data_IF_379257056912
#
_entry.id   IF_379257056912
#
_cell.length_a   1.000
_cell.length_b   1.000
_cell.length_c   1.000
_cell.angle_alpha   90.00
_cell.angle_beta   90.00
_cell.angle_gamma   90.00
#
_symmetry.space_group_name_H-M   'P 1'
#
loop_
_entity.id
_entity.type
_entity.pdbx_description
1 polymer ?
#
# COMPACT_ATOMS: atom_id res chain seq x y z
N UNK A 1 -2.26 2.30 45.38
CA UNK A 1 -1.38 1.44 45.16
C UNK A 1 -1.59 0.19 45.53
N UNK A 2 -1.65 -0.66 44.07
CA UNK A 2 -1.89 -2.19 45.10
C UNK A 2 -0.18 -2.67 44.75
N UNK A 3 0.24 -3.47 45.80
CA UNK A 3 1.33 -4.38 46.15
C UNK A 3 1.27 -5.73 45.25
N UNK A 4 2.00 -5.89 44.36
CA UNK A 4 1.98 -6.88 43.78
C UNK A 4 2.77 -8.70 44.73
N UNK A 5 2.63 -9.47 45.17
CA UNK A 5 3.02 -10.24 45.65
C UNK A 5 4.51 -10.66 45.06
N UNK A 6 5.85 -10.68 45.29
CA UNK A 6 6.83 -11.47 45.38
C UNK A 6 6.77 -13.10 44.86
N UNK A 7 7.03 -13.56 44.31
CA UNK A 7 6.58 -14.83 44.02
C UNK A 7 7.87 -15.57 44.49
N UNK A 8 8.28 -16.64 45.17
CA UNK A 8 9.08 -17.62 45.84
C UNK A 8 9.16 -19.08 44.85
N UNK A 9 9.62 -19.21 44.68
CA UNK A 9 9.54 -20.66 43.54
C UNK A 9 9.41 -21.87 44.44
N UNK A 10 8.53 -22.22 44.01
CA UNK A 10 7.77 -23.50 43.94
C UNK A 10 6.68 -24.10 43.17
N UNK A 11 7.02 -24.85 42.17
CA UNK A 11 6.47 -25.76 40.99
C UNK A 11 5.29 -25.29 41.35
N UNK A 12 4.23 -24.37 41.47
CA UNK A 12 3.10 -24.90 41.51
C UNK A 12 2.08 -24.68 40.03
N UNK A 13 1.51 -26.22 40.11
CA UNK A 13 0.85 -26.28 38.96
C UNK A 13 -0.24 -25.15 38.43
N UNK A 14 0.59 -24.60 37.51
CA UNK A 14 -0.23 -23.31 37.37
C UNK A 14 -1.61 -23.64 36.65
N UNK A 15 -2.78 -23.21 37.39
CA UNK A 15 -4.00 -23.38 36.77
C UNK A 15 -3.96 -22.84 35.42
N UNK A 16 -4.21 -23.75 34.49
CA UNK A 16 -3.75 -24.14 32.89
C UNK A 16 -5.11 -22.60 32.50
N UNK A 17 -6.42 -22.68 33.17
CA UNK A 17 -7.65 -22.09 33.09
C UNK A 17 -7.64 -20.42 33.43
N UNK A 18 -6.83 -19.70 34.56
CA UNK A 18 -6.69 -19.42 34.90
C UNK A 18 -5.64 -17.87 33.64
N UNK A 19 -4.38 -18.96 33.42
CA UNK A 19 -3.29 -18.72 32.40
C UNK A 19 -4.76 -18.40 31.08
N UNK A 20 -5.09 -19.11 30.66
CA UNK A 20 -5.66 -18.64 29.33
C UNK A 20 -6.68 -17.43 29.62
N UNK A 21 -7.31 -17.61 30.96
CA UNK A 21 -8.26 -16.62 30.93
C UNK A 21 -7.38 -15.15 30.87
N UNK A 22 -6.35 -15.26 31.38
CA UNK A 22 -5.37 -13.82 31.45
C UNK A 22 -4.94 -13.63 30.26
N UNK A 23 -4.70 -14.60 29.10
CA UNK A 23 -4.42 -14.43 27.71
C UNK A 23 -5.88 -13.95 26.78
N UNK A 24 -6.68 -14.97 26.77
CA UNK A 24 -8.16 -14.06 26.39
C UNK A 24 -8.17 -12.56 26.83
N UNK A 25 -7.91 -12.11 28.44
CA UNK A 25 -8.39 -10.81 28.43
C UNK A 25 -7.31 -9.68 27.58
N UNK A 26 -5.88 -10.28 27.46
CA UNK A 26 -4.73 -9.38 27.06
C UNK A 26 -4.71 -9.20 25.48
N UNK A 27 -5.29 -10.24 25.08
CA UNK A 27 -5.49 -10.16 23.55
C UNK A 27 -7.14 -9.35 23.17
N UNK A 28 -7.83 -10.05 24.17
CA UNK A 28 -9.16 -8.37 24.25
C UNK A 28 -9.17 -7.19 23.97
N UNK A 29 -7.95 -6.66 25.30
CA UNK A 29 -7.34 -5.56 25.36
C UNK A 29 -6.12 -5.07 24.20
N UNK A 30 -5.80 -5.84 23.60
CA UNK A 30 -5.34 -5.47 21.68
C UNK A 30 -6.14 -5.14 21.42
N UNK A 31 -6.98 -5.49 20.95
CA UNK A 31 -8.15 -5.53 20.09
C UNK A 31 -9.28 -4.16 20.60
N UNK A 32 -9.32 -3.92 21.53
CA UNK A 32 -10.33 -2.59 22.09
C UNK A 32 -8.72 -1.79 21.59
N UNK A 33 -7.61 -2.01 22.14
CA UNK A 33 -7.15 -0.70 21.65
C UNK A 33 -6.55 -0.46 20.41
N UNK A 34 -6.63 -1.12 19.33
CA UNK A 34 -6.60 -1.81 18.05
C UNK A 34 -8.09 -0.41 17.45
N UNK A 35 -9.11 -1.19 17.83
CA UNK A 35 -10.62 -0.14 17.60
C UNK A 35 -10.31 1.38 17.80
N UNK A 36 -9.97 1.37 19.18
CA UNK A 36 -9.91 2.36 19.68
C UNK A 36 -8.95 3.62 18.69
N UNK A 37 -7.93 3.50 18.55
CA UNK A 37 -6.61 3.29 17.72
C UNK A 37 -7.32 4.02 16.05
N UNK A 38 -8.05 3.28 15.71
CA UNK A 38 -9.24 3.48 14.27
C UNK A 38 -10.02 4.28 14.88
N UNK A 39 -10.59 4.32 15.92
CA UNK A 39 -11.48 5.47 15.98
C UNK A 39 -11.45 6.90 16.26
N UNK A 40 -10.52 6.73 16.71
CA UNK A 40 -9.77 8.41 17.02
C UNK A 40 -8.87 8.91 15.77
N UNK A 41 -8.84 7.62 14.68
CA UNK A 41 -8.06 7.76 13.46
C UNK A 41 -8.84 8.46 12.04
N UNK A 42 -9.31 9.58 11.98
CA UNK A 42 -10.34 9.71 10.84
C UNK A 42 -10.69 8.60 10.22
N UNK A 43 -11.67 7.78 11.04
CA UNK A 43 -11.93 6.20 10.99
C UNK A 43 -11.44 5.42 10.33
N UNK A 44 -9.81 5.39 10.68
CA UNK A 44 -9.39 3.63 10.63
C UNK A 44 -8.25 4.32 9.32
N UNK A 45 -8.18 5.49 8.96
CA UNK A 45 -7.31 6.16 7.68
C UNK A 45 -5.60 5.92 7.93
N UNK A 46 -5.20 5.24 9.37
CA UNK A 46 -3.80 5.10 9.52
C UNK A 46 -3.75 3.69 9.45
N UNK A 47 -4.59 2.99 10.31
CA UNK A 47 -4.62 0.98 10.74
C UNK A 47 -4.98 0.62 9.46
N UNK A 48 -4.36 -0.43 8.58
CA UNK A 48 -5.00 -1.33 8.59
C UNK A 48 -4.75 -2.57 9.85
N UNK A 49 -5.64 -3.14 9.97
CA UNK A 49 -5.47 -4.59 11.15
C UNK A 49 -5.33 -5.48 10.61
N UNK A 50 -4.20 -6.60 11.03
CA UNK A 50 -4.43 -7.96 10.59
C UNK A 50 -4.69 -8.77 12.25
N UNK A 51 -5.60 -8.86 12.12
CA UNK A 51 -6.08 -9.82 13.43
C UNK A 51 -6.31 -11.56 13.05
N UNK A 52 -5.18 -12.34 13.23
CA UNK A 52 -5.66 -14.16 13.76
C UNK A 52 -5.24 -13.74 14.85
N UNK A 53 -5.99 -14.25 16.25
CA UNK A 53 -5.86 -14.58 16.82
C UNK A 53 -4.88 -16.39 17.27
N UNK A 54 -4.64 -16.93 18.52
CA UNK A 54 -4.10 -18.05 18.50
C UNK A 54 -4.90 -19.26 18.44
N UNK A 55 -4.86 -19.96 17.79
CA UNK A 55 -5.87 -21.36 17.67
C UNK A 55 -6.04 -21.94 18.99
N UNK A 56 -7.63 -21.75 19.42
CA UNK A 56 -7.90 -22.56 21.10
C UNK A 56 -8.42 -20.72 21.68
N UNK A 57 -8.09 -19.71 21.17
CA UNK A 57 -8.82 -18.78 21.76
C UNK A 57 -10.10 -18.62 21.77
N UNK A 58 -11.03 -18.39 22.95
CA UNK A 58 -12.30 -18.59 23.31
C UNK A 58 -12.96 -17.43 22.20
N UNK A 59 -13.01 -17.07 21.29
CA UNK A 59 -14.08 -16.85 20.39
C UNK A 59 -14.35 -17.00 19.37
N UNK A 60 -15.47 -17.99 19.40
CA UNK A 60 -16.11 -18.66 18.56
C UNK A 60 -17.16 -17.59 18.22
N UNK A 61 -16.83 -16.61 17.61
CA UNK A 61 -18.54 -16.00 16.59
C UNK A 61 -18.85 -17.00 15.80
N UNK A 62 -19.62 -17.79 15.94
CA UNK A 62 -20.29 -18.36 14.82
C UNK A 62 -21.49 -17.78 14.26
N UNK A 63 -20.84 -18.48 12.83
CA UNK A 63 -21.40 -17.72 11.20
C UNK A 63 -21.49 -15.93 11.03
N UNK A 64 -21.17 -15.87 10.02
CA UNK A 64 -20.60 -14.66 9.11
C UNK A 64 -22.15 -13.51 9.39
N UNK A 65 -21.58 -12.09 9.83
CA UNK A 65 -22.42 -11.21 9.73
C UNK A 65 -22.53 -10.81 8.60
N UNK A 66 -23.51 -10.74 8.02
CA UNK A 66 -23.25 -10.01 6.07
C UNK A 66 -22.64 -8.73 6.17
N UNK A 67 -22.37 -8.07 6.95
CA UNK A 67 -21.67 -6.81 7.14
C UNK A 67 -20.32 -6.90 7.52
N UNK A 68 -19.42 -6.52 7.15
CA UNK A 68 -18.03 -6.75 7.55
C UNK A 68 -17.05 -7.52 7.13
N UNK A 69 -16.87 -8.05 5.77
CA UNK A 69 -15.77 -8.86 4.34
C UNK A 69 -14.38 -8.20 4.57
N UNK A 70 -13.99 -7.85 5.75
CA UNK A 70 -12.77 -7.69 5.81
C UNK A 70 -11.70 -9.00 6.36
N UNK A 71 -11.68 -9.49 5.40
CA UNK A 71 -11.15 -11.27 5.50
C UNK A 71 -9.80 -11.10 5.18
N UNK A 72 -8.88 -10.42 6.62
CA UNK A 72 -7.46 -10.23 5.84
C UNK A 72 -6.78 -11.75 6.08
N UNK A 73 -5.70 -12.59 5.46
CA UNK A 73 -4.74 -13.37 5.66
C UNK A 73 -4.46 -13.60 6.62
N UNK A 74 -4.50 -14.87 7.37
CA UNK A 74 -4.29 -15.67 8.72
C UNK A 74 -2.90 -15.83 9.15
N UNK A 75 -2.55 -15.46 9.92
CA UNK A 75 -1.44 -16.84 11.31
C UNK A 75 -0.85 -15.69 11.95
N UNK A 76 -1.19 -15.45 13.26
CA UNK A 76 0.10 -15.23 14.27
C UNK A 76 0.88 -16.19 14.50
N UNK A 77 2.03 -16.44 14.35
CA UNK A 77 2.77 -17.66 14.65
C UNK A 77 4.16 -17.01 15.35
N UNK A 78 4.54 -18.08 16.00
CA UNK A 78 6.24 -17.87 17.10
C UNK A 78 7.22 -17.39 15.71
N UNK A 79 8.00 -16.53 16.22
CA UNK A 79 9.57 -16.28 15.56
C UNK A 79 9.79 -16.98 14.49
N UNK A 80 9.74 -18.28 15.25
CA UNK A 80 10.57 -19.44 14.33
C UNK A 80 9.73 -19.92 12.71
N UNK A 81 8.61 -20.63 13.38
CA UNK A 81 7.84 -20.84 12.43
C UNK A 81 7.52 -19.82 11.18
N UNK A 82 7.28 -18.24 11.70
CA UNK A 82 6.67 -17.10 10.94
C UNK A 82 8.14 -16.87 10.54
N UNK A 83 8.96 -16.96 10.61
CA UNK A 83 10.57 -16.55 10.62
C UNK A 83 10.38 -15.75 8.44
N UNK A 84 10.76 -17.40 7.79
CA UNK A 84 10.62 -17.07 6.39
C UNK A 84 9.44 -16.63 5.94
N UNK A 85 8.57 -16.83 6.28
CA UNK A 85 7.16 -16.23 6.15
C UNK A 85 6.89 -14.74 6.43
N UNK A 86 7.20 -14.31 7.09
CA UNK A 86 7.16 -12.52 7.89
C UNK A 86 8.47 -11.89 7.01
N UNK A 87 9.72 -12.84 6.64
CA UNK A 87 10.66 -11.92 6.06
C UNK A 87 9.89 -11.54 4.53
N UNK A 88 9.47 -12.95 4.37
CA UNK A 88 8.93 -12.97 2.14
C UNK A 88 7.93 -12.27 2.37
N UNK A 89 6.86 -11.76 3.36
CA UNK A 89 5.80 -11.17 2.96
C UNK A 89 5.91 -9.60 3.84
N UNK A 90 6.47 -9.42 4.75
CA UNK A 90 6.68 -8.13 5.14
C UNK A 90 7.46 -7.14 5.04
N UNK A 91 8.74 -7.79 3.98
CA UNK A 91 9.58 -7.06 3.81
C UNK A 91 9.45 -6.14 3.22
N UNK A 92 10.15 -4.36 3.76
CA UNK A 92 9.56 -3.39 3.12
C UNK A 92 8.82 -2.75 3.98
N UNK A 93 7.79 -3.59 4.79
CA UNK A 93 6.55 -3.49 4.70
C UNK A 93 6.86 -2.42 6.27
N UNK A 94 6.17 -0.85 6.21
CA UNK A 94 5.77 -0.13 7.28
C UNK A 94 5.04 -0.39 8.36
N UNK A 95 5.25 -0.82 9.45
CA UNK A 95 3.87 -0.84 11.05
C UNK A 95 4.56 -0.38 12.44
N UNK A 96 3.85 -1.06 12.85
CA UNK A 96 4.06 -1.16 14.68
C UNK A 96 3.41 -2.58 14.58
N UNK A 97 4.18 -3.11 15.60
CA UNK A 97 4.04 -4.52 16.29
C UNK A 97 4.29 -4.68 17.60
N UNK A 98 3.91 -5.95 17.73
CA UNK A 98 4.43 -6.41 19.10
C UNK A 98 4.45 -7.65 19.34
N UNK A 99 5.27 -7.76 20.33
CA UNK A 99 6.27 -8.95 20.81
C UNK A 99 5.84 -9.77 22.34
N UNK A 100 5.45 -10.83 22.45
CA UNK A 100 4.60 -11.00 23.51
C UNK A 100 5.48 -12.81 23.61
N UNK A 101 5.63 -13.07 25.25
CA UNK A 101 6.31 -14.49 25.56
C UNK A 101 4.94 -15.33 25.60
N UNK A 102 4.34 -16.58 24.58
CA UNK A 102 3.15 -17.10 25.10
C UNK A 102 2.95 -17.81 26.04
N UNK A 103 3.86 -18.43 26.91
CA UNK A 103 3.24 -18.68 28.25
C UNK A 103 3.60 -17.55 29.23
N UNK A 104 3.81 -16.27 29.06
CA UNK A 104 4.16 -15.31 29.68
C UNK A 104 3.55 -13.95 29.12
N UNK A 105 2.27 -13.86 28.72
CA UNK A 105 1.56 -12.89 27.65
C UNK A 105 1.78 -11.56 28.16
N UNK A 106 1.58 -11.37 29.43
CA UNK A 106 2.27 -10.04 30.04
C UNK A 106 3.25 -9.67 30.24
N UNK A 107 4.33 -10.25 29.55
CA UNK A 107 5.54 -9.93 29.22
C UNK A 107 6.05 -9.57 27.85
N UNK A 108 5.22 -7.98 26.99
CA UNK A 108 5.42 -7.94 25.72
C UNK A 108 6.42 -6.48 25.48
N UNK A 109 6.73 -6.57 24.44
CA UNK A 109 7.58 -5.37 23.75
C UNK A 109 6.51 -4.67 22.79
N UNK A 110 6.52 -3.30 22.57
CA UNK A 110 5.78 -3.15 21.32
C UNK A 110 7.20 -2.21 20.96
N UNK A 111 7.06 -2.14 19.34
CA UNK A 111 8.01 -1.59 18.53
C UNK A 111 7.51 -1.27 17.32
N UNK A 112 8.17 -0.18 16.59
CA UNK A 112 7.86 0.42 15.32
C UNK A 112 8.62 -0.44 14.02
N UNK A 113 8.54 -0.29 12.91
CA UNK A 113 9.60 -0.55 11.84
C UNK A 113 9.50 -0.30 10.28
N UNK A 114 10.12 0.56 9.92
CA UNK A 114 10.05 1.02 7.79
C UNK A 114 9.97 -0.29 7.41
N UNK A 115 10.36 -1.29 7.87
CA UNK A 115 10.69 -2.54 7.47
C UNK A 115 10.58 -3.93 8.90
N UNK A 116 9.23 -4.55 8.58
CA UNK A 116 8.68 -5.32 9.47
C UNK A 116 9.22 -6.79 9.30
N UNK A 117 9.22 -7.26 8.15
CA UNK A 117 9.89 -7.96 7.75
C UNK A 117 11.54 -8.44 8.19
N UNK A 118 12.52 -7.26 8.01
CA UNK A 118 13.68 -7.36 8.22
C UNK A 118 13.97 -7.31 10.09
N UNK A 119 13.06 -6.66 10.48
CA UNK A 119 13.06 -6.35 12.11
C UNK A 119 12.93 -7.93 12.60
N UNK A 120 12.00 -8.39 11.95
CA UNK A 120 11.15 -9.75 12.77
C UNK A 120 12.41 -11.18 12.38
N UNK A 121 13.18 -11.04 11.49
CA UNK A 121 14.59 -11.16 11.10
C UNK A 121 15.43 -11.53 11.80
N UNK A 122 15.56 -9.71 12.38
CA UNK A 122 16.33 -9.53 13.08
C UNK A 122 16.55 -9.90 14.49
N UNK A 123 15.45 -9.72 15.11
CA UNK A 123 15.02 -10.67 16.29
C UNK A 123 14.72 -12.00 16.51
N UNK A 124 14.94 -12.98 15.79
CA UNK A 124 15.03 -14.21 15.35
C UNK A 124 16.46 -14.53 15.49
N UNK A 125 17.38 -13.76 14.59
CA UNK A 125 19.12 -14.02 14.84
C UNK A 125 19.04 -14.06 15.82
N UNK A 126 18.88 -12.72 16.61
CA UNK A 126 19.10 -12.48 18.18
C UNK A 126 18.88 -13.30 18.86
N UNK A 127 17.72 -14.02 18.81
CA UNK A 127 17.47 -15.45 19.70
C UNK A 127 18.35 -16.81 19.64
N UNK A 128 18.64 -16.58 18.42
CA UNK A 128 19.32 -18.11 17.81
C UNK A 128 20.60 -18.12 17.69
N UNK A 129 21.54 -16.95 17.68
CA UNK A 129 22.98 -16.32 17.65
C UNK A 129 23.23 -16.02 18.90
N UNK A 130 22.76 -15.91 19.83
CA UNK A 130 23.11 -14.75 21.16
C UNK A 130 23.99 -14.19 21.29
N UNK A 131 24.25 -12.98 20.15
CA UNK A 131 24.67 -12.36 19.99
C UNK A 131 24.22 -10.96 21.10
N UNK A 132 25.84 -10.44 21.15
CA UNK A 132 25.68 -9.33 22.53
C UNK A 132 24.30 -8.23 21.81
N UNK A 133 23.23 -8.26 22.60
CA UNK A 133 22.28 -7.58 22.10
C UNK A 133 22.84 -5.92 22.69
N UNK A 134 22.48 -4.55 21.72
CA UNK A 134 22.85 -3.63 21.72
C UNK A 134 21.85 -2.59 22.97
N UNK A 135 20.84 -3.12 22.86
CA UNK A 135 19.92 -2.54 23.23
C UNK A 135 19.22 -3.23 24.41
N UNK A 136 18.91 -2.67 25.85
CA UNK A 136 17.88 -3.19 27.38
C UNK A 136 16.90 -4.49 26.66
N UNK A 137 15.95 -3.77 25.58
CA UNK A 137 15.06 -4.77 24.91
C UNK A 137 15.82 -5.78 24.14
N UNK A 138 16.89 -5.75 23.53
CA UNK A 138 17.41 -7.40 22.47
C UNK A 138 18.19 -7.45 23.73
N UNK A 139 18.85 -7.40 24.52
CA UNK A 139 19.12 -7.96 26.11
C UNK A 139 18.53 -8.63 26.39
N UNK A 140 17.30 -8.32 26.81
CA UNK A 140 16.13 -9.01 27.28
C UNK A 140 15.50 -10.17 26.54
N UNK A 141 15.46 -10.01 25.07
CA UNK A 141 15.09 -10.56 24.32
C UNK A 141 16.41 -11.55 24.04
N UNK A 142 17.87 -11.59 23.99
CA UNK A 142 18.52 -12.33 24.22
C UNK A 142 18.35 -13.44 25.16
N UNK A 143 18.00 -13.12 26.83
CA UNK A 143 18.26 -13.83 27.60
C UNK A 143 16.76 -14.66 27.65
N UNK A 144 16.31 -14.20 26.97
CA UNK A 144 14.68 -14.69 26.97
C UNK A 144 13.99 -16.03 26.30
N UNK A 145 15.12 -17.08 25.68
CA UNK A 145 14.87 -18.44 25.25
C UNK A 145 14.84 -18.66 24.03
N UNK A 146 13.96 -19.18 23.39
CA UNK A 146 14.21 -19.64 21.38
C UNK A 146 12.82 -19.04 21.02
N UNK A 147 13.18 -18.66 20.11
CA UNK A 147 12.52 -18.08 18.98
C UNK A 147 10.98 -18.50 19.31
N UNK A 148 10.78 -19.78 19.14
CA UNK A 148 9.06 -20.86 19.18
C UNK A 148 8.38 -19.91 20.91
N UNK A 149 9.14 -19.35 21.52
CA UNK A 149 8.81 -18.53 22.58
C UNK A 149 8.05 -18.02 22.56
N UNK A 150 8.14 -16.61 21.44
CA UNK A 150 7.58 -15.73 21.12
C UNK A 150 6.66 -15.32 20.05
N UNK A 151 5.55 -15.05 20.40
CA UNK A 151 4.35 -14.79 19.43
C UNK A 151 5.02 -13.36 18.96
N UNK A 152 4.54 -12.67 17.72
CA UNK A 152 4.24 -11.76 16.98
C UNK A 152 2.67 -11.14 16.76
N UNK A 153 2.38 -10.22 17.16
CA UNK A 153 1.25 -9.38 16.34
C UNK A 153 1.54 -7.92 15.51
N UNK A 154 0.99 -7.92 14.80
CA UNK A 154 1.31 -6.48 13.98
C UNK A 154 -0.32 -5.37 14.17
N UNK A 155 0.43 -4.52 15.08
CA UNK A 155 -1.11 -3.42 15.75
C UNK A 155 -1.33 -2.48 14.38
N UNK A 156 -0.48 -2.34 13.30
CA UNK A 156 -1.21 -1.80 12.25
C UNK A 156 -0.09 -1.65 11.15
N UNK A 157 -0.58 -1.56 9.91
CA UNK A 157 0.28 -0.98 9.11
C UNK A 157 0.64 0.73 8.83
N UNK A 158 1.09 0.88 8.74
CA UNK A 158 1.64 2.68 8.67
C UNK A 158 2.41 3.34 8.04
N UNK A 159 2.66 4.78 7.40
CA UNK A 159 3.88 5.37 6.74
C UNK A 159 4.64 5.60 7.88
N UNK A 160 6.34 5.28 7.08
CA UNK A 160 7.02 5.65 8.23
C UNK A 160 7.21 6.67 9.11
N UNK A 161 6.41 7.88 9.35
CA UNK A 161 6.46 8.96 10.22
C UNK A 161 5.21 8.66 11.23
N UNK A 162 4.30 7.94 10.69
CA UNK A 162 3.06 7.75 11.33
C UNK A 162 2.88 6.77 12.27
N UNK A 163 3.78 5.38 11.95
CA UNK A 163 4.20 4.68 12.78
C UNK A 163 4.28 4.95 14.10
N UNK A 164 5.35 6.27 14.46
CA UNK A 164 5.98 6.57 15.76
C UNK A 164 5.17 7.22 16.42
N UNK A 165 4.35 7.81 15.99
CA UNK A 165 3.19 8.32 16.73
C UNK A 165 2.10 7.51 17.09
N UNK A 166 1.83 6.64 16.49
CA UNK A 166 1.08 4.84 16.66
C UNK A 166 1.42 3.96 18.05
N UNK A 167 3.17 4.05 17.79
CA UNK A 167 3.98 3.56 18.74
C UNK A 167 3.52 4.15 19.99
N UNK A 168 3.92 5.08 20.31
CA UNK A 168 3.56 5.87 21.36
C UNK A 168 2.18 5.98 21.89
N UNK A 169 1.30 6.15 20.88
CA UNK A 169 -0.21 5.67 21.40
C UNK A 169 -0.15 4.33 21.82
N UNK A 170 0.28 3.41 21.22
CA UNK A 170 -0.01 1.61 21.98
C UNK A 170 0.66 1.54 23.11
N UNK A 171 2.07 2.24 22.90
CA UNK A 171 2.25 1.93 24.28
C UNK A 171 1.65 3.13 25.43
N UNK A 172 1.37 3.78 25.37
CA UNK A 172 0.59 4.45 26.16
C UNK A 172 -1.07 3.91 26.54
N UNK A 173 -1.34 3.00 25.92
CA UNK A 173 -2.64 2.53 26.30
C UNK A 173 -2.47 0.78 26.74
N UNK A 174 -1.67 0.32 26.14
CA UNK A 174 -1.13 -1.10 26.64
C UNK A 174 -0.15 -1.09 27.71
N UNK A 175 0.31 -0.55 28.12
CA UNK A 175 1.50 -0.17 29.59
C UNK A 175 2.11 -1.62 28.90
N UNK A 176 3.17 -1.82 27.57
CA UNK A 176 4.34 -3.28 28.15
C UNK A 176 4.86 -2.78 28.89
N UNK A 177 5.67 -4.06 29.14
CA UNK A 177 6.46 -4.34 30.58
C UNK A 177 8.04 -4.52 30.16
N UNK A 178 8.17 -4.70 28.86
CA UNK A 178 9.53 -5.01 28.06
C UNK A 178 9.62 -3.11 27.80
N UNK A 179 9.28 -2.42 27.63
CA UNK A 179 9.73 -1.02 26.89
C UNK A 179 9.91 -0.01 28.21
N UNK A 180 11.20 -0.38 28.76
CA UNK A 180 11.43 0.08 29.87
C UNK A 180 11.88 1.80 30.13
N UNK A 181 11.48 2.33 28.80
CA UNK A 181 11.20 4.00 28.99
C UNK A 181 10.44 4.00 27.30
N UNK A 182 9.51 5.27 27.55
CA UNK A 182 8.82 5.47 26.91
C UNK A 182 9.32 6.31 25.86
N UNK A 183 10.19 6.29 25.19
CA UNK A 183 11.31 7.39 24.61
C UNK A 183 10.64 6.31 23.17
N UNK A 184 9.90 7.17 21.98
CA UNK A 184 10.17 6.55 20.14
C UNK A 184 11.32 7.66 19.72
N UNK A 185 12.17 6.91 19.37
CA UNK A 185 13.74 7.51 18.80
C UNK A 185 13.44 8.20 17.55
N UNK A 186 13.45 8.76 16.62
CA UNK A 186 13.54 9.09 15.02
C UNK A 186 15.21 8.96 14.52
N UNK A 187 14.89 7.35 14.38
CA UNK A 187 16.40 6.98 14.37
C UNK A 187 16.34 6.46 12.30
N UNK A 188 17.43 7.14 11.66
CA UNK A 188 17.63 7.06 10.31
C UNK A 188 16.02 7.21 9.22
N UNK A 189 15.33 8.50 9.18
CA UNK A 189 14.30 8.84 8.64
C UNK A 189 14.58 8.31 6.64
N UNK A 190 15.97 8.12 6.79
CA UNK A 190 16.41 8.11 5.19
C UNK A 190 15.83 8.72 4.45
N UNK A 191 15.85 8.10 3.22
CA UNK A 191 15.46 8.69 1.63
C UNK A 191 14.07 8.21 1.20
N UNK A 192 13.40 7.77 2.14
CA UNK A 192 11.89 7.13 2.56
C UNK A 192 10.37 8.37 3.24
N UNK A 193 10.63 9.22 3.43
CA UNK A 193 9.37 10.39 4.05
C UNK A 193 8.70 11.29 2.99
N UNK A 194 8.17 11.11 2.84
CA UNK A 194 7.46 12.07 2.00
C UNK A 194 6.93 12.96 2.86
N UNK A 195 6.87 14.64 2.41
CA UNK A 195 6.10 15.76 3.50
C UNK A 195 5.14 15.38 3.54
N UNK A 196 4.26 14.80 3.23
CA UNK A 196 2.34 14.67 3.55
C UNK A 196 2.46 13.70 4.62
N UNK A 197 3.51 13.03 4.99
CA UNK A 197 3.38 11.93 6.11
C UNK A 197 3.42 12.60 7.45
N UNK A 198 4.44 13.56 6.84
CA UNK A 198 5.20 14.54 8.52
C UNK A 198 3.63 15.41 8.74
N UNK A 199 2.67 15.98 7.89
CA UNK A 199 1.74 16.63 8.25
C UNK A 199 0.64 15.51 8.86
N UNK A 200 0.29 14.67 8.13
CA UNK A 200 -0.38 13.58 8.79
C UNK A 200 -0.16 13.04 9.93
N UNK A 201 1.69 12.77 10.48
CA UNK A 201 1.98 12.72 11.60
C UNK A 201 1.52 13.69 12.10
N UNK A 202 1.77 15.16 12.67
CA UNK A 202 1.40 16.30 13.05
C UNK A 202 0.02 16.04 13.42
N UNK A 203 -1.24 16.01 12.39
CA UNK A 203 -2.50 16.36 12.84
C UNK A 203 -3.26 14.85 13.30
N UNK A 204 -2.31 13.87 13.13
CA UNK A 204 -2.58 12.73 14.36
C UNK A 204 -2.37 12.64 15.56
N UNK A 205 -1.18 13.39 16.02
CA UNK A 205 -0.72 13.43 17.38
C UNK A 205 -1.84 14.23 18.08
N UNK A 206 -2.13 15.47 17.38
CA UNK A 206 -3.05 16.51 17.88
C UNK A 206 -4.62 15.88 18.09
N UNK A 207 -4.97 14.45 17.58
CA UNK A 207 -6.13 14.13 18.01
C UNK A 207 -6.04 12.82 18.71
N UNK A 208 -4.61 12.07 18.62
CA UNK A 208 -4.59 11.23 19.35
C UNK A 208 -4.33 11.59 21.17
N UNK A 209 -3.66 12.82 21.45
CA UNK A 209 -3.38 13.92 22.28
C UNK A 209 -4.41 13.75 23.53
N UNK A 210 -5.33 14.49 22.46
CA UNK A 210 -6.65 14.59 23.51
C UNK A 210 -7.75 13.38 23.89
N UNK A 211 -7.21 11.95 23.67
CA UNK A 211 -6.96 11.11 24.93
C UNK A 211 -6.90 10.86 25.82
N UNK A 212 -5.62 11.59 26.12
CA UNK A 212 -4.79 11.38 27.24
C UNK A 212 -4.84 12.66 28.33
N UNK A 213 -5.23 12.59 29.52
CA UNK A 213 -5.38 13.20 30.63
C UNK A 213 -4.01 13.77 31.57
N UNK A 214 -3.16 12.65 31.04
CA UNK A 214 -1.58 12.77 31.82
C UNK A 214 -0.92 13.76 30.90
N UNK A 215 -0.33 14.51 31.90
CA UNK A 215 0.83 15.82 31.13
C UNK A 215 1.87 14.86 30.96
N UNK A 216 2.45 13.74 31.47
CA UNK A 216 3.41 13.70 30.50
C UNK A 216 4.05 12.72 29.45
N UNK A 217 2.46 11.88 29.18
CA UNK A 217 1.55 11.89 28.16
C UNK A 217 1.51 12.73 26.60
N UNK A 218 0.98 13.49 26.82
CA UNK A 218 0.50 14.58 26.28
C UNK A 218 2.37 15.39 25.84
N UNK A 219 3.39 15.77 26.86
CA UNK A 219 4.03 16.14 26.58
C UNK A 219 5.11 15.38 25.73
N UNK A 220 5.18 13.79 25.84
CA UNK A 220 5.72 12.79 24.83
C UNK A 220 5.25 13.08 23.80
N UNK A 221 4.25 13.20 23.08
CA UNK A 221 3.45 13.49 22.37
C UNK A 221 3.68 14.43 21.67
N UNK A 222 4.35 15.69 22.13
CA UNK A 222 4.65 17.32 22.01
C UNK A 222 5.92 17.07 21.65
N UNK A 223 6.82 16.77 22.09
CA UNK A 223 8.16 16.44 22.05
C UNK A 223 8.67 15.49 20.86
N UNK A 224 7.86 14.33 20.70
CA UNK A 224 8.09 13.71 19.51
C UNK A 224 7.85 14.53 17.86
N UNK A 225 6.32 14.86 18.04
CA UNK A 225 6.05 16.39 16.81
C UNK A 225 7.13 17.30 16.56
N UNK A 226 7.54 17.69 17.50
CA UNK A 226 8.60 18.73 17.56
C UNK A 226 9.85 18.10 16.88
N UNK A 227 10.20 16.90 17.44
CA UNK A 227 11.32 16.01 16.90
C UNK A 227 11.28 16.15 15.40
N UNK A 228 9.74 15.22 15.06
CA UNK A 228 9.29 15.08 13.52
C UNK A 228 9.70 16.84 12.54
N UNK A 229 9.14 17.79 13.26
CA UNK A 229 8.87 18.90 12.72
C UNK A 229 10.73 19.77 12.74
N UNK A 230 11.47 19.12 13.58
CA UNK A 230 12.83 19.97 13.55
C UNK A 230 14.06 18.95 12.63
N UNK A 231 13.01 17.35 12.57
CA UNK A 231 13.87 16.65 11.02
C UNK A 231 13.45 17.14 9.77
N UNK A 232 12.44 17.56 9.88
CA UNK A 232 12.07 18.14 8.79
C UNK A 232 12.86 19.67 8.11
N UNK A 233 12.59 20.57 9.39
CA UNK A 233 13.37 21.32 8.65
C UNK A 233 14.94 21.44 8.57
N UNK A 234 16.12 20.33 9.35
CA UNK A 234 17.16 19.98 9.42
C UNK A 234 17.74 19.46 8.12
N UNK A 235 16.43 18.10 7.38
CA UNK A 235 17.27 17.60 6.61
C UNK A 235 16.42 17.94 4.59
N UNK A 236 16.30 19.00 4.90
CA UNK A 236 16.00 19.77 3.56
C UNK A 236 15.05 18.32 2.90
N UNK A 237 14.01 17.96 3.49
CA UNK A 237 12.75 16.42 2.93
C UNK A 237 12.19 17.20 2.08
N UNK A 238 12.87 17.13 0.34
CA UNK A 238 12.80 17.49 -0.91
C UNK A 238 11.38 17.24 -1.02
N UNK A 239 10.60 17.57 -1.50
CA UNK A 239 9.53 16.93 -2.44
C UNK A 239 9.73 15.98 -3.54
N UNK A 240 10.62 15.56 -3.55
CA UNK A 240 11.20 14.67 -4.41
C UNK A 240 11.11 13.31 -4.23
N UNK A 241 10.08 12.51 -5.00
CA UNK A 241 9.71 11.32 -4.99
C UNK A 241 10.70 10.04 -4.31
N UNK A 242 9.86 9.63 -3.56
CA UNK A 242 10.55 8.80 -2.45
C UNK A 242 11.18 7.21 -3.27
N UNK A 243 12.31 6.35 -3.77
CA UNK A 243 12.78 5.64 -3.95
C UNK A 243 12.71 4.47 -3.08
N UNK A 244 10.61 4.15 -3.01
CA UNK A 244 10.64 2.36 -3.20
C UNK A 244 10.63 1.88 -1.58
N UNK A 245 11.16 2.03 -0.54
CA UNK A 245 11.14 1.64 0.64
C UNK A 245 10.28 1.89 1.31
N UNK A 246 8.87 1.21 2.66
CA UNK A 246 8.55 1.77 3.96
C UNK A 246 7.65 2.67 3.05
N UNK A 247 6.88 2.69 1.69
CA UNK A 247 5.65 3.55 1.59
C UNK A 247 5.01 2.44 1.09
N UNK A 248 4.07 2.29 2.59
CA UNK A 248 2.94 1.29 2.01
C UNK A 248 1.91 1.77 0.78
N UNK A 249 1.52 0.76 -0.25
CA UNK A 249 0.10 0.27 -0.62
C UNK A 249 -0.44 -0.66 -0.61
N UNK A 250 -2.09 -0.07 -0.36
CA UNK A 250 -3.52 -0.33 0.34
C UNK A 250 -3.98 -1.03 -0.99
N UNK A 251 -4.39 -2.36 -1.07
CA UNK A 251 -4.90 -2.50 -2.62
C UNK A 251 -6.14 -3.09 -2.30
N UNK A 252 -7.18 -2.25 -2.90
CA UNK A 252 -8.48 -2.80 -2.41
C UNK A 252 -9.20 -3.67 -3.73
N UNK A 253 -9.88 -4.39 -3.79
CA UNK A 253 -11.23 -5.09 -4.93
C UNK A 253 -12.02 -3.56 -4.72
N UNK A 254 -12.18 -3.31 -6.28
CA UNK A 254 -13.53 -2.01 -6.42
C UNK A 254 -14.46 -2.52 -6.21
N UNK A 255 -14.73 -4.45 -6.80
CA UNK A 255 -16.23 -4.56 -6.19
C UNK A 255 -16.53 -4.41 -5.45
N UNK A 256 -15.94 -5.42 -4.54
CA UNK A 256 -16.48 -5.84 -2.84
C UNK A 256 -15.80 -4.69 -2.35
N UNK A 257 -15.09 -3.80 -2.55
CA UNK A 257 -14.25 -2.64 -1.66
C UNK A 257 -13.43 -3.35 -0.13
N UNK A 258 -13.18 -4.46 -0.12
CA UNK A 258 -12.40 -5.12 0.54
C UNK A 258 -10.68 -4.89 0.22
N UNK A 259 -9.98 -5.26 1.29
CA UNK A 259 -8.34 -4.74 1.53
C UNK A 259 -7.88 -6.04 1.31
N UNK A 260 -7.04 -6.20 0.01
CA UNK A 260 -6.34 -7.51 -0.74
C UNK A 260 -5.20 -7.74 -0.62
N UNK A 261 -4.32 -6.51 -0.66
CA UNK A 261 -2.91 -6.84 0.35
C UNK A 261 -2.59 -5.51 0.53
N UNK A 262 -1.44 -5.46 0.89
CA UNK A 262 -0.25 -4.21 1.38
C UNK A 262 1.03 -4.54 0.71
N UNK A 263 1.14 -3.79 0.02
CA UNK A 263 2.64 -3.89 -0.82
C UNK A 263 3.84 -2.72 -0.01
N UNK A 264 4.55 -2.77 -0.30
CA UNK A 264 5.54 -2.61 0.79
C UNK A 264 6.37 -0.77 -0.07
N UNK A 265 6.21 -1.19 -1.44
CA UNK A 265 6.20 -0.27 -2.14
C UNK A 265 6.02 0.02 -3.84
N UNK A 266 5.70 1.23 -4.84
CA UNK A 266 5.22 1.64 -5.79
C UNK A 266 5.84 0.45 -6.67
N UNK A 267 7.18 0.34 -6.22
CA UNK A 267 8.08 -0.55 -6.94
C UNK A 267 7.47 -2.17 -6.81
N UNK A 268 7.08 -2.18 -5.98
CA UNK A 268 6.24 -3.47 -5.60
C UNK A 268 5.31 -3.82 -6.26
N UNK A 269 4.35 -2.59 -6.13
CA UNK A 269 3.40 -2.80 -6.82
C UNK A 269 3.50 -2.87 -8.54
N UNK A 270 4.24 -2.41 -8.79
CA UNK A 270 5.09 -2.46 -10.31
C UNK A 270 5.07 -3.69 -10.66
N UNK A 271 6.30 -4.32 -9.83
CA UNK A 271 6.26 -5.90 -10.17
C UNK A 271 4.95 -6.37 -10.23
N UNK A 272 4.74 -6.65 -9.22
CA UNK A 272 2.92 -7.48 -9.32
C UNK A 272 2.41 -7.30 -10.02
N UNK A 273 1.94 -6.18 -10.58
CA UNK A 273 1.14 -6.02 -11.82
C UNK A 273 1.34 -5.64 -12.75
N UNK A 274 3.15 -5.91 -12.87
CA UNK A 274 3.78 -5.50 -14.14
C UNK A 274 3.27 -4.81 -14.97
N UNK A 275 3.66 -3.51 -14.23
CA UNK A 275 3.09 -1.74 -15.24
C UNK A 275 4.49 -1.01 -14.79
N UNK A 276 3.87 0.34 -15.50
CA UNK A 276 4.74 1.71 -15.19
C UNK A 276 4.42 2.41 -13.84
N UNK A 277 5.32 2.48 -13.07
CA UNK A 277 4.91 3.62 -12.03
C UNK A 277 4.31 4.96 -11.89
N UNK A 278 4.14 5.19 -13.17
CA UNK A 278 3.76 6.49 -13.28
C UNK A 278 1.92 6.35 -13.55
N UNK A 279 1.54 5.42 -14.05
CA UNK A 279 0.48 4.92 -13.76
C UNK A 279 -0.31 4.65 -12.57
N UNK A 280 0.61 3.59 -11.96
CA UNK A 280 0.10 3.74 -10.56
C UNK A 280 -0.23 4.92 -9.71
N UNK A 281 0.56 5.71 -9.80
CA UNK A 281 0.73 7.11 -9.11
C UNK A 281 -0.15 8.15 -9.74
N UNK A 282 -0.54 8.12 -10.89
CA UNK A 282 -1.77 8.70 -11.37
C UNK A 282 -3.03 8.23 -10.95
N UNK A 283 -3.24 6.89 -11.51
CA UNK A 283 -4.39 6.22 -10.31
C UNK A 283 -4.57 6.60 -8.78
N UNK A 284 -3.69 6.94 -7.98
CA UNK A 284 -3.66 7.27 -6.43
C UNK A 284 -3.79 8.58 -6.05
N UNK A 285 -2.98 9.07 -6.90
CA UNK A 285 -3.35 10.72 -6.96
C UNK A 285 -4.68 11.21 -7.44
N UNK A 286 -5.01 10.67 -8.39
CA UNK A 286 -7.02 11.10 -9.46
C UNK A 286 -8.06 10.49 -8.66
N UNK A 287 -7.57 9.39 -7.63
CA UNK A 287 -8.54 8.51 -7.44
C UNK A 287 -9.21 7.75 -8.47
N UNK A 288 -8.25 6.76 -9.44
CA UNK A 288 -9.07 5.92 -10.23
C UNK A 288 -8.90 4.57 -9.96
N UNK A 289 -9.76 3.80 -10.53
CA UNK A 289 -9.90 2.39 -10.40
C UNK A 289 -8.63 2.24 -11.51
N UNK A 290 -7.64 1.44 -10.57
CA UNK A 290 -6.93 0.61 -11.46
C UNK A 290 -7.00 -0.43 -12.38
N UNK A 291 -6.75 -0.63 -13.26
CA UNK A 291 -7.40 -2.00 -14.53
C UNK A 291 -8.66 -2.10 -13.93
N UNK A 292 -9.75 -1.33 -13.33
CA UNK A 292 -11.23 -1.43 -13.06
C UNK A 292 -11.39 -2.41 -12.19
N UNK A 293 -10.06 -2.67 -11.36
CA UNK A 293 -10.39 -3.90 -10.81
C UNK A 293 -10.38 -3.54 -9.46
N UNK A 294 -9.34 -2.90 -9.09
CA UNK A 294 -8.19 -2.65 -8.40
C UNK A 294 -8.40 -0.95 -7.83
N UNK A 295 -8.50 -0.52 -6.19
CA UNK A 295 -8.18 0.86 -5.70
C UNK A 295 -7.34 0.70 -5.15
N UNK A 296 -6.29 1.99 -5.23
CA UNK A 296 -4.53 2.20 -5.26
C UNK A 296 -4.64 3.03 -4.16
N UNK A 297 -3.98 2.89 -2.75
CA UNK A 297 -4.03 4.06 -2.00
C UNK A 297 -2.33 4.08 -1.09
N UNK A 298 -2.29 5.66 -0.58
CA UNK A 298 -0.85 5.46 0.34
C UNK A 298 -1.48 5.32 1.45
N UNK A 299 -2.47 5.66 2.11
CA UNK A 299 -3.49 5.38 3.18
C UNK A 299 -4.42 3.98 2.96
N UNK A 300 -4.68 3.96 4.34
CA UNK A 300 -6.00 3.19 4.54
C UNK A 300 -7.21 4.19 4.30
N UNK A 301 -8.57 3.58 3.74
CA UNK A 301 -9.38 4.12 2.95
C UNK A 301 -10.78 3.28 3.60
N UNK A 302 -11.85 4.46 4.09
CA UNK A 302 -13.29 4.21 4.40
C UNK A 302 -13.64 3.93 3.41
N UNK A 303 -15.01 3.02 3.96
CA UNK A 303 -15.81 3.02 3.13
C UNK A 303 -16.32 4.11 1.73
N UNK A 304 -16.75 5.02 2.50
CA UNK A 304 -17.17 6.59 1.86
C UNK A 304 -15.93 6.86 0.71
N UNK A 305 -14.95 6.38 1.09
CA UNK A 305 -13.66 7.00 0.26
C UNK A 305 -13.23 6.20 -0.76
N UNK A 306 -13.73 4.85 -0.37
CA UNK A 306 -13.60 4.03 -1.54
C UNK A 306 -14.47 4.35 -2.97
N UNK A 307 -15.98 4.43 -2.65
CA UNK A 307 -16.94 4.98 -3.34
C UNK A 307 -16.21 5.70 -4.05
N UNK A 308 -15.54 6.57 -3.70
CA UNK A 308 -15.32 7.90 -4.42
C UNK A 308 -14.05 7.84 -5.65
N UNK A 309 -13.72 6.59 -5.50
CA UNK A 309 -12.67 5.88 -6.73
C UNK A 309 -13.90 5.64 -8.24
N UNK A 310 -13.42 6.59 -8.78
CA UNK A 310 -14.07 6.53 -10.49
C UNK A 310 -13.31 5.60 -11.12
N UNK A 311 -14.09 4.59 -12.28
CA UNK A 311 -13.37 3.91 -13.39
C UNK A 311 -12.94 4.95 -14.23
N UNK A 312 -11.78 5.38 -14.44
CA UNK A 312 -11.18 6.69 -15.03
C UNK A 312 -12.17 6.43 -16.80
N UNK A 313 -12.51 7.44 -16.93
CA UNK A 313 -13.42 7.45 -18.42
C UNK A 313 -12.07 7.12 -19.52
N UNK A 314 -12.86 5.92 -20.44
CA UNK A 314 -12.03 5.43 -21.22
C UNK A 314 -10.82 6.22 -22.01
N UNK A 315 -11.19 7.47 -22.03
CA UNK A 315 -10.75 8.68 -22.14
C UNK A 315 -9.19 9.40 -21.89
N UNK A 316 -8.69 8.41 -20.22
CA UNK A 316 -7.62 8.91 -19.81
C UNK A 316 -6.48 7.73 -19.60
N UNK A 317 -6.65 6.47 -19.73
CA UNK A 317 -5.52 5.11 -19.66
C UNK A 317 -5.90 4.84 -21.14
N UNK A 318 -4.95 4.91 -21.72
CA UNK A 318 -3.63 4.36 -22.86
C UNK A 318 -4.54 4.76 -24.01
N UNK A 319 -5.63 5.23 -24.46
CA UNK A 319 -5.98 5.79 -25.44
C UNK A 319 -5.09 5.90 -26.62
N UNK A 320 -4.86 6.50 -27.75
CA UNK A 320 -4.11 7.25 -28.53
C UNK A 320 -4.91 8.73 -28.96
N UNK A 321 -4.99 9.85 -28.88
CA UNK A 321 -6.01 10.73 -28.98
C UNK A 321 -5.54 11.98 -30.00
N UNK A 322 -6.50 11.70 -30.49
CA UNK A 322 -6.18 13.07 -31.66
C UNK A 322 -6.24 14.45 -30.77
N UNK A 323 -5.51 15.26 -31.21
CA UNK A 323 -5.61 16.68 -30.51
C UNK A 323 -6.44 17.74 -31.71
N UNK A 324 -7.14 18.18 -31.24
CA UNK A 324 -7.63 19.52 -31.91
C UNK A 324 -7.28 20.82 -31.80
N UNK A 325 -6.89 21.99 -31.95
CA UNK A 325 -6.54 22.99 -31.91
C UNK A 325 -7.39 24.12 -32.35
N UNK A 326 -7.77 24.90 -31.04
CA UNK A 326 -9.16 25.94 -31.90
C UNK A 326 -8.10 27.30 -31.58
N UNK A 327 -8.57 28.29 -31.75
CA UNK A 327 -8.47 29.35 -31.82
C UNK A 327 -9.27 30.42 -31.11
N UNK A 328 -9.41 30.63 -29.55
CA UNK A 328 -9.78 30.79 -28.87
C UNK A 328 -10.45 32.38 -29.35
N UNK A 329 -10.30 33.27 -29.57
CA UNK A 329 -11.20 34.40 -30.46
C UNK A 329 -11.92 33.77 -31.24
N UNK A 330 -11.54 33.39 -32.01
CA UNK A 330 -12.80 33.31 -33.32
C UNK A 330 -13.30 31.44 -32.97
N UNK A 331 -13.45 30.44 -32.06
CA UNK A 331 -13.39 29.29 -32.05
C UNK A 331 -12.97 28.23 -33.25
N UNK A 332 -12.25 28.93 -34.36
CA UNK A 332 -12.08 28.02 -35.57
C UNK A 332 -10.81 26.76 -35.03
N UNK A 333 -11.32 25.32 -36.02
CA UNK A 333 -9.90 24.67 -35.77
C UNK A 333 -8.59 25.58 -36.47
N UNK A 334 -7.73 25.36 -35.72
CA UNK A 334 -6.48 25.85 -36.34
C UNK A 334 -5.51 24.57 -36.63
N UNK A 335 -5.94 23.85 -36.52
CA UNK A 335 -5.39 22.46 -36.58
C UNK A 335 -5.69 21.12 -35.88
N UNK A 336 -5.50 19.86 -36.73
CA UNK A 336 -5.83 17.80 -36.00
C UNK A 336 -4.29 17.54 -36.04
N UNK A 337 -4.01 17.08 -34.84
CA UNK A 337 -2.60 16.41 -34.76
C UNK A 337 -3.10 14.90 -33.88
N UNK A 338 -2.55 13.98 -34.94
CA UNK A 338 -2.89 12.42 -34.27
C UNK A 338 -2.13 12.13 -33.10
N UNK A 339 -1.69 12.75 -32.52
CA UNK A 339 -1.25 12.59 -31.47
C UNK A 339 -0.30 13.71 -30.77
N UNK A 340 -0.46 13.75 -29.46
CA UNK A 340 0.25 14.71 -28.44
C UNK A 340 1.51 14.97 -28.78
N UNK A 341 2.36 13.76 -29.59
CA UNK A 341 3.86 14.12 -29.75
C UNK A 341 3.92 14.70 -30.99
N UNK A 342 3.01 14.92 -31.91
CA UNK A 342 2.66 15.00 -33.69
C UNK A 342 2.56 16.96 -33.01
N UNK A 343 1.05 16.82 -32.24
CA UNK A 343 0.94 18.60 -31.83
C UNK A 343 2.25 19.25 -30.95
N UNK A 344 2.56 18.73 -30.30
CA UNK A 344 4.23 19.33 -29.53
C UNK A 344 4.98 19.23 -30.49
N UNK A 345 5.30 18.12 -31.81
CA UNK A 345 6.53 19.12 -32.35
C UNK A 345 6.10 19.92 -33.42
N UNK A 346 4.53 20.37 -34.05
CA UNK A 346 4.03 21.56 -35.06
C UNK A 346 3.83 22.84 -34.21
N UNK A 347 3.86 22.56 -32.38
CA UNK A 347 3.35 23.75 -31.99
C UNK A 347 5.00 24.15 -31.14
N UNK A 348 5.58 23.72 -31.25
CA UNK A 348 7.00 23.31 -30.49
C UNK A 348 7.97 25.34 -30.47
N UNK A 349 7.06 26.16 -30.71
CA UNK A 349 8.02 27.32 -30.79
C UNK A 349 7.97 27.81 -29.34
N UNK A 350 7.98 27.39 -28.12
CA UNK A 350 7.75 27.88 -26.64
C UNK A 350 7.38 27.12 -25.64
N UNK A 351 7.33 26.92 -24.84
CA UNK A 351 7.55 26.21 -23.28
C UNK A 351 6.67 24.80 -23.19
N UNK A 352 7.99 23.92 -23.19
CA UNK A 352 7.40 22.57 -23.66
C UNK A 352 6.27 22.31 -22.37
N UNK A 353 6.32 22.46 -20.82
CA UNK A 353 5.60 22.67 -20.11
C UNK A 353 4.24 22.77 -20.11
N UNK A 354 4.14 24.26 -20.51
CA UNK A 354 2.80 24.64 -20.70
C UNK A 354 1.94 24.16 -21.90
N UNK A 355 2.90 23.59 -22.67
CA UNK A 355 2.04 23.24 -24.28
C UNK A 355 1.34 21.76 -23.69
N UNK A 356 2.32 21.31 -23.18
CA UNK A 356 1.76 20.27 -22.31
C UNK A 356 0.37 19.59 -21.55
N UNK A 357 0.35 21.03 -20.50
CA UNK A 357 -0.55 21.01 -19.57
C UNK A 357 -1.77 21.81 -20.36
N UNK A 358 -1.76 22.63 -21.22
CA UNK A 358 -2.55 23.13 -22.11
C UNK A 358 -3.03 22.01 -22.78
N UNK A 359 -2.72 20.76 -23.50
CA UNK A 359 -2.96 19.86 -24.29
C UNK A 359 -3.98 19.05 -23.30
N UNK A 360 -3.24 18.65 -22.03
CA UNK A 360 -3.83 17.64 -20.72
C UNK A 360 -5.34 18.46 -20.22
N UNK A 361 -5.14 19.79 -20.27
CA UNK A 361 -6.06 20.38 -19.41
C UNK A 361 -7.27 20.74 -20.38
N UNK A 362 -7.00 21.64 -21.68
CA UNK A 362 -7.70 22.07 -22.14
C UNK A 362 -7.31 23.42 -21.79
N UNK A 363 -6.21 24.15 -21.17
CA UNK A 363 -6.34 25.55 -21.08
C UNK A 363 -5.49 26.00 -22.29
N UNK A 364 -5.63 27.42 -22.05
CA UNK A 364 -5.23 28.62 -23.52
C UNK A 364 -3.44 28.30 -23.41
N UNK A 365 -3.15 27.96 -24.72
CA UNK A 365 -1.89 28.34 -25.05
C UNK A 365 -1.83 29.15 -26.50
N UNK A 366 -0.90 30.69 -26.36
CA UNK A 366 -0.29 31.26 -27.39
C UNK A 366 -2.13 31.53 -28.23
N UNK A 367 -2.84 31.83 -27.27
CA UNK A 367 -4.25 31.81 -27.98
C UNK A 367 -5.21 30.92 -28.85
N UNK A 368 -4.53 29.31 -28.21
CA UNK A 368 -5.41 28.59 -28.98
C UNK A 368 -5.89 27.42 -27.72
N UNK A 369 -6.52 27.00 -27.24
CA UNK A 369 -7.25 25.89 -26.26
C UNK A 369 -7.02 24.49 -27.35
N UNK A 370 -7.39 23.40 -26.48
CA UNK A 370 -6.98 22.27 -27.05
C UNK A 370 -8.23 21.23 -26.76
N UNK A 371 -8.72 20.50 -27.47
CA UNK A 371 -9.64 19.69 -27.50
C UNK A 371 -8.76 17.87 -27.94
N UNK A 372 -9.49 17.02 -26.84
CA UNK A 372 -8.50 15.58 -26.98
C UNK A 372 -9.93 14.55 -27.40
N UNK A 373 -9.63 14.46 -28.65
CA UNK A 373 -10.60 13.15 -29.31
C UNK A 373 -10.10 11.99 -29.03
N UNK A 374 -10.82 10.92 -28.52
CA UNK A 374 -10.33 9.83 -28.38
C UNK A 374 -10.33 8.83 -29.21
N UNK A 375 -9.36 8.30 -30.12
CA UNK A 375 -9.14 7.54 -31.38
C UNK A 375 -9.32 6.10 -30.76
N UNK A 376 -10.35 5.22 -31.11
CA UNK A 376 -10.73 3.97 -30.50
C UNK A 376 -9.31 2.74 -31.41
N UNK A 377 -8.03 2.62 -30.87
CA UNK A 377 -7.33 2.00 -32.03
C UNK A 377 -7.08 0.82 -31.93
N UNK A 378 -8.65 0.29 -31.04
CA UNK A 378 -9.10 -1.35 -31.85
C UNK A 378 -8.97 -1.29 -32.92
N UNK A 379 -7.96 -2.00 -33.75
CA UNK A 379 -7.78 -2.13 -35.46
C UNK A 379 -8.36 -3.36 -35.07
N UNK A 380 -9.69 -3.77 -35.76
CA UNK A 380 -9.95 -5.10 -35.79
C UNK A 380 -9.36 -5.68 -37.75
N UNK A 381 -8.81 -6.63 -37.23
CA UNK A 381 -8.17 -7.72 -37.80
C UNK A 381 -8.97 -8.10 -38.33
N UNK A 382 -9.85 -8.74 -39.55
CA UNK A 382 -10.56 -9.33 -39.86
C UNK A 382 -10.04 -10.44 -41.08
N UNK A 383 -10.95 -11.86 -40.87
CA UNK A 383 -9.76 -13.01 -41.33
C UNK A 383 -10.85 -13.72 -42.73
N UNK A 384 -9.76 -13.98 -43.54
CA UNK A 384 -10.62 -15.02 -44.28
C UNK A 384 -10.00 -16.01 -44.55
N UNK A 385 -11.09 -17.17 -44.45
CA UNK A 385 -10.56 -18.48 -44.97
C UNK A 385 -9.64 -18.25 -46.47
N UNK A 386 -8.58 -18.71 -46.91
CA UNK A 386 -8.32 -17.98 -48.23
C UNK A 386 -8.63 -19.56 -49.73
N UNK A 387 -8.93 -20.39 -49.11
CA UNK A 387 -10.21 -20.95 -50.48
C UNK A 387 -10.94 -20.83 -50.34
N UNK A 388 -11.68 -21.06 -49.65
CA UNK A 388 -13.62 -20.64 -49.67
C UNK A 388 -13.37 -19.34 -49.53
N UNK A 389 -13.08 -18.10 -49.19
CA UNK A 389 -13.46 -16.80 -49.27
C UNK A 389 -14.28 -16.96 -47.41
N UNK A 390 -14.76 -17.65 -46.97
CA UNK A 390 -15.54 -17.17 -45.60
C UNK A 390 -14.43 -16.69 -44.48
N UNK A 391 -15.49 -15.83 -44.12
CA UNK A 391 -15.18 -14.85 -42.68
C UNK A 391 -14.77 -15.75 -41.87
N UNK A 392 -13.69 -15.39 -41.16
CA UNK A 392 -13.34 -16.23 -39.81
C UNK A 392 -13.43 -15.08 -38.52
N UNK A 393 -13.24 -15.64 -37.43
CA UNK A 393 -13.46 -14.68 -36.16
C UNK A 393 -12.44 -13.82 -35.87
N UNK A 394 -12.96 -12.75 -36.19
CA UNK A 394 -12.16 -11.28 -36.36
C UNK A 394 -11.45 -11.04 -35.07
N UNK A 395 -10.18 -10.44 -34.31
CA UNK A 395 -9.28 -10.05 -33.44
C UNK A 395 -9.26 -9.23 -33.38
N UNK A 396 -9.72 -8.51 -32.24
CA UNK A 396 -9.61 -7.07 -31.74
C UNK A 396 -8.25 -6.41 -31.51
N UNK A 397 -7.34 -6.31 -32.72
CA UNK A 397 -6.18 -5.63 -32.84
C UNK A 397 -4.64 -6.48 -32.91
N UNK A 398 -4.08 -5.84 -32.94
CA UNK A 398 -2.77 -6.44 -34.04
C UNK A 398 -2.27 -7.30 -32.82
N UNK A 399 -2.40 -7.12 -31.36
CA UNK A 399 -1.71 -8.01 -30.21
C UNK A 399 -2.80 -9.64 -30.49
N UNK A 400 -3.52 -9.32 -30.62
CA UNK A 400 -4.03 -10.76 -30.28
C UNK A 400 -4.08 -11.38 -31.44
N UNK A 401 -3.76 -10.56 -32.29
CA UNK A 401 -3.50 -11.62 -33.48
C UNK A 401 -2.52 -12.11 -33.69
N UNK A 402 -1.29 -11.37 -33.29
CA UNK A 402 0.07 -12.33 -33.31
C UNK A 402 0.16 -13.15 -32.47
N UNK A 403 -0.50 -12.78 -31.38
CA UNK A 403 -0.40 -14.01 -30.54
C UNK A 403 -1.36 -15.41 -30.58
N UNK A 404 -2.71 -14.86 -31.02
CA UNK A 404 -3.65 -16.54 -31.17
C UNK A 404 -3.12 -16.83 -32.45
N UNK A 405 -2.73 -16.01 -33.87
CA UNK A 405 -2.35 -16.90 -34.89
C UNK A 405 -1.10 -17.28 -35.34
N UNK A 406 -0.24 -16.74 -34.40
CA UNK A 406 0.94 -17.57 -33.96
C UNK A 406 2.30 -16.78 -35.14
N UNK A 407 1.94 -15.58 -35.17
CA UNK A 407 2.28 -15.17 -36.21
C UNK A 407 3.41 -14.27 -35.78
N UNK A 408 4.74 -13.62 -36.28
CA UNK A 408 5.78 -12.85 -35.77
C UNK A 408 5.10 -11.57 -35.79
N UNK A 409 5.55 -10.82 -35.05
CA UNK A 409 4.94 -9.32 -35.59
C UNK A 409 5.56 -8.34 -36.93
N UNK A 410 6.73 -8.33 -37.40
CA UNK A 410 7.16 -8.50 -38.15
C UNK A 410 6.27 -9.04 -40.04
N UNK A 411 6.09 -10.07 -39.62
CA UNK A 411 5.60 -11.19 -40.50
C UNK A 411 4.00 -10.76 -41.07
N UNK A 412 3.28 -10.06 -39.76
CA UNK A 412 1.85 -9.88 -39.56
C UNK A 412 1.71 -8.54 -40.11
N UNK A 413 2.73 -7.62 -40.18
CA UNK A 413 2.44 -6.28 -40.70
C UNK A 413 2.94 -6.72 -42.33
N UNK A 414 3.90 -7.79 -42.41
CA UNK A 414 3.43 -7.89 -43.90
C UNK A 414 2.42 -8.63 -44.75
N UNK A 415 2.05 -9.59 -43.94
CA UNK A 415 0.72 -10.52 -44.12
C UNK A 415 -0.50 -9.13 -44.40
N UNK A 416 -0.29 -8.27 -43.47
CA UNK A 416 -1.82 -6.98 -43.71
C UNK A 416 -1.67 -6.13 -44.59
N UNK A 417 -0.36 -5.34 -45.17
CA UNK A 417 -0.01 -4.92 -46.18
C UNK A 417 -0.21 -5.45 -47.52
N UNK A 418 -0.02 -6.79 -47.44
CA UNK A 418 0.56 -7.34 -49.17
C UNK A 418 -1.32 -8.30 -49.09
N UNK A 419 -1.75 -8.55 -48.25
CA UNK A 419 -2.80 -9.13 -48.36
C UNK A 419 -2.62 -10.68 -48.85
N UNK A 420 -1.51 -10.89 -48.80
CA UNK A 420 -0.96 -12.78 -48.78
C UNK A 420 -1.29 -13.42 -47.67
N UNK A 421 -1.58 -14.52 -48.12
CA UNK A 421 -2.63 -15.72 -46.73
C UNK A 421 -1.46 -16.19 -46.01
N UNK A 422 -1.52 -15.88 -44.89
CA UNK A 422 -0.32 -16.76 -43.68
C UNK A 422 -1.40 -18.37 -43.74
N UNK A 423 -0.97 -19.47 -43.14
CA UNK A 423 -1.09 -20.78 -42.95
C UNK A 423 -2.83 -20.83 -43.26
N UNK A 424 -3.17 -20.50 -44.85
CA UNK A 424 -4.49 -20.65 -45.49
C UNK A 424 -5.95 -19.36 -44.98
N UNK A 425 -4.98 -18.48 -44.00
CA UNK A 425 -5.74 -17.63 -43.74
C UNK A 425 -5.41 -16.20 -44.43
N UNK A 426 -6.35 -15.35 -44.77
CA UNK A 426 -6.02 -13.75 -45.16
C UNK A 426 -6.21 -12.94 -43.94
N UNK A 427 -5.62 -12.10 -44.13
CA UNK A 427 -5.76 -11.35 -42.68
C UNK A 427 -5.40 -9.82 -43.32
N UNK A 428 -6.68 -9.03 -43.29
CA UNK A 428 -7.13 -7.49 -43.17
C UNK A 428 -7.67 -6.62 -42.00
N UNK A 429 -6.86 -5.33 -42.47
CA UNK A 429 -7.60 -4.38 -41.20
C UNK A 429 -8.94 -3.51 -42.02
N UNK A 430 -9.65 -4.09 -42.85
CA UNK A 430 -10.79 -3.77 -44.21
C UNK A 430 -11.70 -5.17 -43.76
N UNK A 431 -12.77 -5.10 -43.90
CA UNK A 431 -13.77 -5.94 -44.25
C UNK A 431 -13.81 -5.99 -45.78
N UNK A 432 -14.11 -7.69 -46.19
CA UNK A 432 -14.08 -7.35 -48.09
C UNK A 432 -15.43 -7.37 -48.10
#
# INVERSE_FOLDING_TARGET
MMKFPFFTSSRSYYDLTKIRALQAEFFTKIVAAIELARSLTKGGKYSAVVSSYPEGTPVQVTEPSKDTDTVAPANMGTLDKANTTLFSRFNGISGVYLLYRINFPLQFYIGSSVNLGARMFDYYKLLINKSEGRTTVERTFNDSGDPSDWGVVFLGFYPPLVRLVMELFFMNTLFPTMNRVHTVSINNLGNSTHLSFSDMAIGLRAQLSSYFSHEAVIGAFTTLSNAIHNAYKAWEITGKSLNNLGMVIFVYSYTTHKLLFVMSSLEACRAHFHTHVNLLRTCMNLKWVFRQEFILSHTPLSAEELRAYQVPDSAIGQGRYEIEAYNRGTNQLVGKYPSIREARKALSSGNRTYLLEAIRTGSVYKNMYFTRKLINTKINIYRYDAITGAELPSYGGTARTFKAAGIGFKRLKRVLDTGIAYKGVIYTTKPR
#
